data_IF_758068309071
#
_entry.id   IF_758068309071
#
_cell.length_a   1.000
_cell.length_b   1.000
_cell.length_c   1.000
_cell.angle_alpha   90.00
_cell.angle_beta   90.00
_cell.angle_gamma   90.00
#
_symmetry.space_group_name_H-M   'P 1'
#
loop_
_entity.id
_entity.type
_entity.pdbx_description
1 polymer ?
#
# COMPACT_ATOMS: atom_id res chain seq x y z
N UNK A 1 -1.61 6.55 6.36
CA UNK A 1 -2.61 4.99 5.62
C UNK A 1 -1.87 3.82 6.35
N UNK A 2 -0.27 3.72 6.56
CA UNK A 2 -0.27 1.81 7.16
C UNK A 2 -0.67 2.06 8.50
N UNK A 3 -0.75 2.85 9.21
CA UNK A 3 -1.01 2.76 10.76
C UNK A 3 -2.80 2.50 10.89
N UNK A 4 -3.65 3.00 9.91
CA UNK A 4 -5.05 2.70 9.63
C UNK A 4 -4.90 1.42 9.51
N UNK A 5 -4.79 0.97 8.41
CA UNK A 5 -4.45 -0.62 7.57
C UNK A 5 -4.41 -1.54 8.93
N UNK A 6 -3.25 -1.23 9.90
CA UNK A 6 -2.88 -2.57 10.91
C UNK A 6 -3.83 -2.10 11.91
N UNK A 7 -4.28 -1.09 12.18
CA UNK A 7 -5.32 -0.94 13.24
C UNK A 7 -6.95 -1.78 12.89
N UNK A 8 -6.85 -1.80 11.22
CA UNK A 8 -8.45 -2.56 10.80
C UNK A 8 -8.39 -3.98 10.76
N UNK A 9 -6.97 -4.59 10.60
CA UNK A 9 -6.46 -5.75 10.65
C UNK A 9 -6.05 -6.42 11.59
N UNK A 10 -6.24 -5.68 12.93
CA UNK A 10 -5.50 -5.83 14.25
C UNK A 10 -4.12 -6.49 14.00
N UNK A 11 -3.37 -6.27 13.58
CA UNK A 11 -2.12 -6.55 13.28
C UNK A 11 -1.11 -5.03 14.27
N UNK A 12 0.03 -5.77 15.36
CA UNK A 12 1.31 -4.58 15.43
C UNK A 12 1.22 -3.77 14.36
N UNK A 13 1.52 -2.24 14.98
CA UNK A 13 1.57 -1.46 14.06
C UNK A 13 3.19 -1.19 14.03
N UNK A 14 3.64 -0.91 12.80
CA UNK A 14 4.79 -1.12 12.47
C UNK A 14 6.03 0.15 13.41
N UNK A 15 7.10 -0.27 14.57
CA UNK A 15 7.19 1.02 15.62
C UNK A 15 8.04 1.94 14.23
N UNK A 16 8.69 1.51 13.77
CA UNK A 16 9.53 2.36 12.82
C UNK A 16 9.53 2.64 11.29
N UNK A 17 9.36 3.80 10.61
CA UNK A 17 9.44 4.04 8.96
C UNK A 17 10.57 3.33 8.59
N UNK A 18 10.27 2.35 7.66
CA UNK A 18 11.78 1.75 6.92
C UNK A 18 12.16 3.36 6.30
N UNK A 19 13.83 3.19 6.23
CA UNK A 19 15.06 4.43 5.31
C UNK A 19 14.40 3.75 4.12
N UNK A 20 14.80 5.13 3.45
CA UNK A 20 14.44 4.72 1.79
C UNK A 20 15.52 4.71 1.44
N UNK A 21 16.85 4.22 1.71
CA UNK A 21 18.38 3.78 1.35
C UNK A 21 17.89 2.19 1.43
N UNK A 22 17.29 1.21 2.72
CA UNK A 22 17.01 0.22 3.22
C UNK A 22 15.98 -0.29 1.73
N UNK A 23 14.86 0.23 1.62
CA UNK A 23 14.18 0.07 0.92
C UNK A 23 14.37 -0.27 -0.73
N UNK A 24 15.21 0.64 -1.18
CA UNK A 24 16.04 0.63 -2.05
C UNK A 24 17.13 -0.47 -2.45
N UNK A 25 18.15 -0.63 -1.69
CA UNK A 25 18.48 -2.21 -1.26
C UNK A 25 17.36 -3.58 -1.65
N UNK A 26 16.57 -3.16 -0.84
CA UNK A 26 15.47 -4.32 -0.91
C UNK A 26 14.70 -4.70 -2.22
N UNK A 27 14.10 -3.27 -3.07
CA UNK A 27 13.70 -3.13 -4.27
C UNK A 27 14.91 -3.95 -5.59
N UNK A 28 16.06 -3.37 -5.36
CA UNK A 28 16.95 -4.30 -6.00
C UNK A 28 16.86 -5.43 -6.22
N UNK A 29 17.13 -6.12 -4.39
CA UNK A 29 16.76 -7.77 -4.53
C UNK A 29 15.66 -8.43 -4.83
N UNK A 30 14.97 -7.97 -4.76
CA UNK A 30 13.16 -8.20 -6.10
C UNK A 30 13.58 -8.66 -6.82
N UNK A 31 14.05 -7.09 -7.63
CA UNK A 31 14.48 -7.94 -9.13
C UNK A 31 15.27 -8.58 -9.49
N UNK A 32 16.34 -8.86 -8.40
CA UNK A 32 17.46 -10.01 -9.06
C UNK A 32 16.61 -11.70 -8.65
N UNK A 33 15.85 -11.77 -8.20
CA UNK A 33 14.82 -12.80 -7.30
C UNK A 33 14.35 -12.94 -7.99
N UNK A 34 13.33 -11.92 -9.25
CA UNK A 34 12.42 -12.35 -9.89
C UNK A 34 13.46 -12.38 -11.36
N UNK A 35 14.56 -11.70 -11.84
CA UNK A 35 15.52 -12.16 -12.80
C UNK A 35 16.04 -13.79 -12.60
N UNK A 36 15.68 -14.10 -11.60
CA UNK A 36 16.19 -15.67 -10.86
C UNK A 36 14.95 -16.59 -11.51
N UNK A 37 13.39 -15.85 -12.30
CA UNK A 37 12.60 -16.74 -12.17
C UNK A 37 11.58 -17.32 -10.91
N UNK A 38 12.38 -16.57 -10.50
CA UNK A 38 11.24 -16.81 -8.68
C UNK A 38 10.09 -15.74 -8.65
N UNK A 39 8.91 -16.13 -8.33
CA UNK A 39 8.01 -15.60 -8.00
C UNK A 39 8.07 -14.53 -7.09
N UNK A 40 8.37 -12.88 -6.80
CA UNK A 40 8.26 -12.67 -5.60
C UNK A 40 6.76 -11.72 -5.25
N UNK A 41 6.47 -11.73 -3.92
CA UNK A 41 5.32 -10.85 -3.63
C UNK A 41 4.90 -9.93 -4.09
N UNK A 42 5.89 -9.04 -4.23
CA UNK A 42 6.10 -7.82 -4.94
C UNK A 42 7.27 -7.45 -5.80
N UNK A 43 6.79 -5.99 -7.00
CA UNK A 43 7.75 -5.84 -7.75
C UNK A 43 8.85 -4.52 -7.01
N UNK A 44 9.88 -4.59 -7.97
CA UNK A 44 11.20 -3.65 -7.38
C UNK A 44 10.75 -2.43 -7.20
N UNK A 45 9.63 -2.19 -8.64
CA UNK A 45 9.20 -0.79 -9.16
C UNK A 45 8.05 -0.26 -7.76
N UNK A 46 7.14 -1.51 -7.47
CA UNK A 46 6.42 -0.97 -6.29
C UNK A 46 6.97 -0.56 -4.90
N UNK A 47 8.27 -1.38 -4.57
CA UNK A 47 8.67 -0.50 -3.59
C UNK A 47 9.49 0.49 -3.89
N UNK A 48 10.02 0.88 -4.81
CA UNK A 48 10.23 1.80 -4.89
C UNK A 48 9.51 3.24 -4.92
N UNK A 49 8.38 3.19 -5.39
CA UNK A 49 6.82 3.80 -5.33
C UNK A 49 6.78 3.88 -4.14
N UNK A 50 6.68 2.88 -3.15
CA UNK A 50 6.36 3.48 -1.79
C UNK A 50 6.79 4.20 -0.98
N UNK A 51 8.76 4.83 -0.90
CA UNK A 51 9.23 5.68 -0.58
C UNK A 51 9.10 6.84 -1.19
N UNK A 52 8.09 7.44 -2.16
CA UNK A 52 7.85 8.03 -2.81
C UNK A 52 6.29 8.80 -2.35
N UNK A 53 6.72 10.69 -2.11
CA UNK A 53 5.67 11.48 -1.41
C UNK A 53 5.38 12.23 -2.82
N UNK A 54 4.03 11.55 -3.42
CA UNK A 54 3.63 12.20 -4.58
C UNK A 54 2.49 13.37 -3.92
N UNK A 55 2.50 14.82 -4.50
CA UNK A 55 1.36 15.53 -4.12
C UNK A 55 0.37 15.47 -5.03
N UNK A 56 -0.62 15.34 -4.59
CA UNK A 56 -2.04 15.06 -5.60
C UNK A 56 -2.92 15.85 -5.68
N UNK A 57 -3.60 16.70 -6.03
CA UNK A 57 -4.56 17.96 -6.38
C UNK A 57 -5.96 17.29 -5.97
N UNK A 58 -7.12 17.60 -5.19
CA UNK A 58 -8.18 16.36 -5.15
C UNK A 58 -9.40 17.78 -6.27
N UNK A 59 -9.11 18.74 -6.18
CA UNK A 59 -9.90 19.91 -6.45
C UNK A 59 -10.77 19.63 -7.77
N UNK A 60 -9.86 19.08 -8.89
CA UNK A 60 -10.42 18.77 -10.39
C UNK A 60 -11.25 17.57 -10.44
N UNK A 61 -10.53 17.04 -9.69
CA UNK A 61 -11.46 14.81 -9.61
C UNK A 61 -12.84 15.60 -9.20
N UNK A 62 -12.59 16.48 -7.67
CA UNK A 62 -13.83 16.39 -7.13
C UNK A 62 -15.19 17.16 -7.70
N UNK A 63 -14.35 18.30 -8.44
CA UNK A 63 -15.38 18.94 -9.42
C UNK A 63 -16.21 18.37 -10.63
N UNK A 64 -15.25 16.98 -11.50
CA UNK A 64 -15.65 16.26 -12.06
C UNK A 64 -16.97 15.11 -11.93
N UNK A 65 -16.22 14.77 -10.69
CA UNK A 65 -16.84 13.44 -10.11
C UNK A 65 -17.56 13.62 -8.68
N UNK A 66 -17.52 14.70 -7.79
CA UNK A 66 -18.31 14.41 -6.75
C UNK A 66 -17.07 14.57 -5.57
N UNK A 67 -17.31 14.62 -4.53
CA UNK A 67 -16.80 14.27 -3.64
C UNK A 67 -16.44 13.05 -2.89
N UNK A 68 -15.60 12.73 -2.21
CA UNK A 68 -15.82 11.40 -1.32
C UNK A 68 -16.99 10.88 -0.57
N UNK A 69 -17.64 10.02 -0.47
CA UNK A 69 -19.34 9.41 0.12
C UNK A 69 -18.84 9.73 1.53
N UNK A 70 -17.33 8.27 1.71
CA UNK A 70 -16.94 7.51 2.78
C UNK A 70 -15.55 7.94 2.99
N UNK A 71 -15.28 7.54 4.38
CA UNK A 71 -13.73 7.64 4.88
C UNK A 71 -12.57 7.20 3.77
N UNK A 72 -11.38 7.29 4.20
CA UNK A 72 -10.36 6.44 3.36
C UNK A 72 -10.54 5.10 4.44
N UNK A 73 -10.50 5.92 5.76
CA UNK A 73 -10.86 4.26 6.84
C UNK A 73 -11.86 3.04 6.66
N UNK A 74 -13.02 3.80 6.32
CA UNK A 74 -14.45 2.91 5.96
C UNK A 74 -13.79 2.43 4.83
N UNK A 75 -13.55 2.49 3.46
CA UNK A 75 -13.06 2.24 2.41
C UNK A 75 -12.44 0.93 2.96
N UNK A 76 -11.07 1.25 3.59
CA UNK A 76 -9.99 0.18 4.16
C UNK A 76 -10.98 -1.03 4.57
N UNK A 77 -11.50 -0.51 5.80
CA UNK A 77 -12.38 -1.51 6.75
C UNK A 77 -13.22 -2.34 5.79
N UNK A 78 -14.20 -2.13 4.78
CA UNK A 78 -15.13 -2.90 3.88
C UNK A 78 -14.01 -3.67 3.13
N UNK A 79 -13.23 -3.21 1.96
CA UNK A 79 -12.04 -3.85 1.15
C UNK A 79 -11.27 -5.06 2.26
N UNK A 80 -10.81 -4.99 3.20
CA UNK A 80 -10.68 -5.99 4.71
C UNK A 80 -11.76 -7.13 4.54
N UNK A 81 -12.79 -6.54 4.93
CA UNK A 81 -13.98 -7.64 5.25
C UNK A 81 -14.49 -8.33 3.92
N UNK A 82 -14.30 -7.92 3.20
CA UNK A 82 -14.56 -8.44 1.54
C UNK A 82 -13.89 -9.73 1.42
N UNK A 83 -11.70 -8.90 1.37
CA UNK A 83 -11.59 -10.16 1.00
C UNK A 83 -11.46 -11.37 2.27
N UNK A 84 -11.39 -11.28 3.70
CA UNK A 84 -11.80 -12.05 4.75
C UNK A 84 -13.19 -13.03 4.12
N UNK A 85 -13.96 -12.49 4.02
CA UNK A 85 -15.28 -13.15 3.64
C UNK A 85 -15.20 -14.23 2.47
N UNK A 86 -14.47 -13.49 1.79
CA UNK A 86 -14.67 -14.68 0.08
C UNK A 86 -13.14 -15.62 0.67
N UNK A 87 -12.36 -15.77 1.53
CA UNK A 87 -11.64 -16.82 1.86
C UNK A 87 -9.73 -15.99 1.23
N UNK A 88 -9.68 -15.18 0.72
CA UNK A 88 -8.74 -14.69 0.74
C UNK A 88 -7.51 -14.48 1.11
N UNK A 89 -7.82 -14.29 2.33
CA UNK A 89 -6.94 -13.92 4.09
C UNK A 89 -7.12 -14.50 5.00
#
# INVERSE_FOLDING_TARGET
>A
MIRIAAKIAGVPEPPLPTPGWAVRLAATGLDLIRALGIEAPAEGNQLRLSVRDLYFELGKAWATLGEPRISIEQSIAETYIWYKTHGYL
#
